data_IF_182362295657
#
_entry.id   IF_182362295657
#
_cell.length_a   1.000
_cell.length_b   1.000
_cell.length_c   1.000
_cell.angle_alpha   90.00
_cell.angle_beta   90.00
_cell.angle_gamma   90.00
#
_symmetry.space_group_name_H-M   'P 1'
#
loop_
_entity.id
_entity.type
_entity.pdbx_description
1 polymer ?
#
# COMPACT_ATOMS: atom_id res chain seq x y z
N UNK A 1 -17.14 24.07 -57.90
CA UNK A 1 -17.87 24.21 -56.72
C UNK A 1 -17.30 22.49 -55.50
N UNK A 2 -16.13 22.16 -55.85
CA UNK A 2 -15.94 21.11 -55.84
C UNK A 2 -14.26 21.30 -54.40
N UNK A 3 -13.72 21.96 -54.32
CA UNK A 3 -12.21 21.66 -53.67
C UNK A 3 -13.15 22.29 -52.05
N UNK A 4 -13.72 22.74 -51.76
CA UNK A 4 -14.26 22.92 -50.31
C UNK A 4 -14.98 21.99 -49.39
N UNK A 5 -15.41 20.95 -49.90
CA UNK A 5 -16.16 19.97 -49.77
C UNK A 5 -14.90 18.66 -49.36
N UNK A 6 -14.31 18.74 -49.97
CA UNK A 6 -13.08 17.88 -49.71
C UNK A 6 -11.86 18.40 -48.52
N UNK A 7 -11.87 19.94 -48.32
CA UNK A 7 -11.37 20.11 -47.40
C UNK A 7 -11.96 19.83 -45.93
N UNK A 8 -12.85 20.02 -46.19
CA UNK A 8 -14.09 19.98 -45.13
C UNK A 8 -14.17 18.44 -44.18
N UNK A 9 -14.17 17.67 -45.51
CA UNK A 9 -14.34 15.67 -44.78
C UNK A 9 -12.93 15.22 -44.47
N UNK A 10 -11.70 16.43 -44.82
CA UNK A 10 -10.37 15.58 -44.11
C UNK A 10 -10.51 16.30 -42.68
N UNK A 11 -11.34 17.47 -42.54
CA UNK A 11 -10.50 18.23 -41.00
C UNK A 11 -11.94 17.05 -39.95
N UNK A 12 -12.76 16.96 -40.45
CA UNK A 12 -14.11 15.69 -39.78
C UNK A 12 -12.96 14.52 -39.67
N UNK A 13 -12.26 13.89 -40.54
CA UNK A 13 -11.34 12.77 -40.24
C UNK A 13 -10.60 12.84 -38.75
N UNK A 14 -9.76 14.11 -39.06
CA UNK A 14 -8.75 14.42 -38.55
C UNK A 14 -9.01 14.59 -37.02
N UNK A 15 -10.30 15.36 -36.53
CA UNK A 15 -11.25 15.60 -35.54
C UNK A 15 -11.63 13.96 -34.43
N UNK A 16 -11.86 13.23 -35.86
CA UNK A 16 -12.61 11.99 -35.08
C UNK A 16 -11.27 11.33 -34.52
N UNK A 17 -9.90 11.23 -34.85
CA UNK A 17 -9.06 10.53 -34.29
C UNK A 17 -8.73 10.73 -32.98
N UNK A 18 -9.23 11.92 -32.11
CA UNK A 18 -8.50 12.00 -30.99
C UNK A 18 -10.05 11.63 -30.28
N UNK A 19 -10.55 10.66 -30.55
CA UNK A 19 -11.35 10.03 -29.17
C UNK A 19 -10.30 9.69 -28.14
N UNK A 20 -10.41 10.20 -27.20
CA UNK A 20 -9.77 10.38 -26.28
C UNK A 20 -9.82 8.70 -26.03
N UNK A 21 -8.53 8.20 -25.80
CA UNK A 21 -8.21 6.83 -25.09
C UNK A 21 -8.50 6.91 -23.44
N UNK A 22 -9.56 7.40 -22.70
CA UNK A 22 -9.70 7.10 -21.68
C UNK A 22 -9.24 6.00 -21.00
N UNK A 23 -8.39 5.25 -21.02
CA UNK A 23 -8.26 4.12 -19.95
C UNK A 23 -9.42 4.18 -18.72
N UNK A 24 -10.28 3.17 -18.81
CA UNK A 24 -11.10 2.89 -18.00
C UNK A 24 -10.39 3.14 -16.02
N UNK A 25 -10.69 4.07 -15.34
CA UNK A 25 -10.06 4.28 -13.95
C UNK A 25 -10.46 3.13 -13.48
N UNK A 26 -9.14 2.40 -13.32
CA UNK A 26 -9.43 0.94 -13.05
C UNK A 26 -8.98 1.00 -12.03
N UNK A 27 -10.68 1.18 -11.10
CA UNK A 27 -10.36 0.80 -9.66
C UNK A 27 -10.25 -0.91 -9.11
N UNK A 28 -9.04 -1.32 -9.59
CA UNK A 28 -9.01 -2.67 -8.51
C UNK A 28 -8.63 -2.31 -7.21
N UNK A 29 -9.36 -3.18 -6.08
CA UNK A 29 -9.38 -2.98 -4.69
C UNK A 29 -9.65 -4.48 -4.37
N UNK A 30 -8.55 -4.42 -3.23
CA UNK A 30 -8.67 -5.95 -2.78
C UNK A 30 -8.21 -5.63 -1.33
N UNK A 31 -8.36 -6.65 -0.27
CA UNK A 31 -8.32 -6.72 0.93
C UNK A 31 -7.58 -7.97 1.19
N UNK A 32 -6.52 -7.97 1.95
CA UNK A 32 -6.07 -8.96 2.70
C UNK A 32 -6.33 -9.28 4.25
N UNK A 33 -7.41 -10.30 4.22
CA UNK A 33 -7.69 -10.24 5.62
C UNK A 33 -7.07 -10.22 6.85
N UNK A 34 -7.12 -9.47 7.93
CA UNK A 34 -6.24 -9.34 9.00
C UNK A 34 -5.79 -10.71 9.61
N UNK A 35 -4.67 -11.24 10.07
CA UNK A 35 -3.45 -11.51 10.94
C UNK A 35 -3.53 -11.49 12.54
N UNK A 36 -3.37 -12.22 13.31
CA UNK A 36 -3.23 -11.75 14.29
C UNK A 36 -4.00 -12.03 15.96
N UNK A 37 -3.85 -11.73 16.82
CA UNK A 37 -5.05 -12.10 18.42
C UNK A 37 -6.07 -11.38 18.75
N UNK A 38 -5.63 -9.93 17.79
CA UNK A 38 -7.23 -8.86 18.02
C UNK A 38 -7.71 -8.17 19.28
N UNK A 39 -6.67 -7.99 19.70
CA UNK A 39 -6.63 -7.02 21.58
C UNK A 39 -6.07 -5.71 21.01
N UNK A 40 -6.78 -4.76 22.67
CA UNK A 40 -5.97 -3.35 21.99
C UNK A 40 -7.00 -2.28 20.98
N UNK A 41 -6.58 -1.20 20.49
CA UNK A 41 -7.47 -0.61 20.17
C UNK A 41 -6.72 -0.29 18.25
N UNK A 42 -7.78 -0.53 17.65
CA UNK A 42 -8.48 -0.51 16.22
C UNK A 42 -7.25 0.38 15.34
N UNK A 43 -6.64 0.59 14.22
CA UNK A 43 -5.76 1.47 13.68
C UNK A 43 -6.12 0.98 11.93
N UNK A 44 -5.65 2.78 11.61
CA UNK A 44 -5.64 2.48 9.81
C UNK A 44 -4.35 3.84 9.26
N UNK A 45 -3.70 3.23 8.83
CA UNK A 45 -2.73 3.96 8.51
C UNK A 45 -2.74 4.38 6.91
N UNK A 46 -3.56 5.59 6.37
CA UNK A 46 -3.50 6.08 5.32
C UNK A 46 -3.31 7.62 5.40
N UNK A 47 -2.82 7.83 4.25
CA UNK A 47 -2.63 8.94 3.33
C UNK A 47 -3.18 9.49 2.12
N UNK A 48 -2.25 10.99 1.71
CA UNK A 48 -2.55 11.07 0.60
C UNK A 48 -1.47 11.28 -0.16
N UNK A 49 -1.45 10.31 -1.40
CA UNK A 49 -0.52 10.14 -2.74
C UNK A 49 -0.18 8.60 -2.41
N UNK A 50 1.36 8.25 -3.07
CA UNK A 50 1.36 6.59 -3.09
C UNK A 50 2.43 6.30 -1.33
N UNK A 51 2.69 5.18 -1.04
CA UNK A 51 3.61 5.23 -0.14
C UNK A 51 4.97 4.90 -0.76
N UNK A 52 6.04 5.97 -0.13
CA UNK A 52 7.23 6.33 -0.35
C UNK A 52 8.32 5.96 0.71
N UNK A 53 7.75 5.48 1.64
CA UNK A 53 8.80 4.94 2.79
C UNK A 53 8.00 4.00 3.71
N UNK A 54 8.41 3.29 4.30
CA UNK A 54 8.29 2.32 5.73
C UNK A 54 9.07 2.34 6.93
N UNK A 55 8.64 2.65 8.05
CA UNK A 55 9.59 2.50 9.27
C UNK A 55 8.73 1.19 10.13
N UNK A 56 9.56 0.47 10.82
CA UNK A 56 9.26 -0.24 11.49
C UNK A 56 10.07 -0.56 13.06
N UNK A 57 9.02 -0.77 13.96
CA UNK A 57 10.15 -0.93 15.40
C UNK A 57 9.60 -2.28 15.92
N UNK A 58 10.81 -3.15 16.28
CA UNK A 58 10.84 -4.02 17.04
C UNK A 58 11.20 -3.99 18.76
N UNK A 59 10.11 -5.20 18.88
CA UNK A 59 11.08 -5.29 20.43
C UNK A 59 12.02 -6.48 20.45
N UNK A 60 13.59 -6.30 20.84
CA UNK A 60 14.38 -7.13 20.01
C UNK A 60 14.19 -8.79 20.59
N UNK A 61 14.29 -9.56 19.95
CA UNK A 61 13.74 -10.97 19.54
C UNK A 61 12.04 -11.25 20.29
N UNK A 62 11.48 -10.41 20.18
CA UNK A 62 9.82 -10.74 20.24
C UNK A 62 9.35 -10.15 18.91
N UNK A 63 8.34 -8.83 19.16
CA UNK A 63 7.41 -8.52 18.20
C UNK A 63 7.60 -7.05 17.93
N UNK A 64 6.79 -7.07 16.60
CA UNK A 64 6.73 -5.47 16.13
C UNK A 64 5.86 -4.31 16.91
N UNK A 65 6.65 -3.77 17.03
CA UNK A 65 6.17 -2.83 18.37
C UNK A 65 5.44 -1.44 17.75
N UNK A 66 5.69 -1.18 16.69
CA UNK A 66 4.90 -0.14 15.90
C UNK A 66 5.15 0.15 14.19
N UNK A 67 4.64 0.44 13.91
CA UNK A 67 4.46 0.74 12.37
C UNK A 67 4.30 2.40 12.40
N UNK A 68 4.87 2.80 11.04
CA UNK A 68 4.68 3.75 10.16
C UNK A 68 4.85 4.08 9.21
N UNK A 69 4.16 4.78 8.14
CA UNK A 69 4.19 4.72 6.65
C UNK A 69 4.65 6.40 6.40
N UNK A 70 5.48 6.57 5.34
CA UNK A 70 5.13 7.98 4.28
C UNK A 70 4.80 7.86 3.03
N UNK A 71 3.78 8.63 2.76
CA UNK A 71 2.79 9.06 1.76
C UNK A 71 3.32 10.12 1.07
N UNK A 72 3.84 9.92 -0.42
CA UNK A 72 4.36 11.01 -1.06
C UNK A 72 6.01 11.68 0.00
N UNK A 73 5.56 12.78 0.55
CA UNK A 73 7.07 13.50 1.31
C UNK A 73 6.44 14.09 2.71
N UNK A 74 5.06 13.79 2.93
CA UNK A 74 4.66 13.32 4.30
C UNK A 74 4.40 11.89 5.63
N UNK A 75 5.42 11.98 7.12
CA UNK A 75 4.79 11.04 6.95
C UNK A 75 3.61 11.06 8.19
N UNK A 76 3.00 9.68 8.34
CA UNK A 76 1.69 9.81 9.31
C UNK A 76 2.32 9.48 10.56
N UNK A 77 0.85 9.27 11.72
CA UNK A 77 1.34 9.49 13.05
C UNK A 77 1.70 7.87 12.71
N UNK A 78 2.69 7.67 13.66
CA UNK A 78 3.41 6.41 14.33
C UNK A 78 2.57 5.54 14.96
N UNK A 79 1.59 4.33 14.55
CA UNK A 79 0.76 3.05 15.40
C UNK A 79 1.61 2.14 16.41
N UNK A 80 1.06 2.29 17.56
CA UNK A 80 2.32 1.22 18.69
C UNK A 80 3.32 2.10 19.18
N UNK A 81 4.00 1.19 19.52
CA UNK A 81 5.42 2.02 20.47
C UNK A 81 6.60 2.29 19.56
N UNK A 82 7.56 3.21 19.31
CA UNK A 82 8.77 3.68 18.55
C UNK A 82 9.50 3.13 19.88
N UNK A 83 10.11 1.81 19.68
CA UNK A 83 11.56 1.21 21.01
C UNK A 83 12.36 1.43 19.99
N UNK A 84 13.34 2.30 20.02
CA UNK A 84 14.49 2.81 19.96
C UNK A 84 14.66 2.84 18.50
N UNK A 85 15.65 2.38 17.44
CA UNK A 85 15.65 3.28 16.02
C UNK A 85 15.11 2.37 15.17
N UNK A 86 14.11 2.99 14.22
CA UNK A 86 13.29 2.18 13.69
C UNK A 86 14.27 1.50 12.29
N UNK A 87 13.65 0.41 11.93
CA UNK A 87 14.35 0.01 10.86
C UNK A 87 13.26 0.44 9.36
N UNK A 88 13.96 0.73 8.57
CA UNK A 88 13.52 1.82 7.15
C UNK A 88 13.81 1.21 5.80
N UNK A 89 13.26 1.30 5.23
CA UNK A 89 13.07 1.01 3.45
C UNK A 89 12.32 2.63 2.84
N UNK A 90 13.03 3.33 2.13
CA UNK A 90 12.89 4.37 1.69
C UNK A 90 12.55 3.39 -0.15
N UNK A 91 11.50 3.86 -0.63
CA UNK A 91 11.33 3.71 -2.29
C UNK A 91 11.69 3.87 -2.70
N UNK A 92 12.19 3.98 -3.89
CA UNK A 92 12.53 4.66 -5.14
C UNK A 92 11.43 5.10 -5.84
N UNK A 93 11.76 6.13 -6.54
CA UNK A 93 10.66 6.55 -7.94
C UNK A 93 9.78 5.53 -8.43
N UNK A 94 8.46 5.50 -8.52
CA UNK A 94 7.76 4.49 -9.17
C UNK A 94 7.77 2.58 -8.34
N UNK A 95 8.82 3.00 -7.51
CA UNK A 95 9.04 1.51 -6.78
C UNK A 95 7.68 1.33 -5.21
N UNK A 96 6.83 0.51 -5.92
CA UNK A 96 6.08 0.07 -5.03
C UNK A 96 6.10 -1.40 -4.18
N UNK A 97 5.24 -1.30 -3.18
CA UNK A 97 5.41 -2.58 -2.54
C UNK A 97 3.73 -3.79 -2.46
N UNK A 98 4.49 -4.57 -3.59
CA UNK A 98 3.74 -5.59 -4.10
C UNK A 98 3.26 -7.02 -3.34
N UNK A 99 3.85 -7.05 -2.07
CA UNK A 99 3.55 -8.15 -0.85
C UNK A 99 4.23 -7.67 0.24
N UNK A 100 3.24 -8.37 1.32
CA UNK A 100 3.62 -8.76 2.65
C UNK A 100 3.69 -9.69 3.69
N UNK A 101 4.09 -10.37 3.53
CA UNK A 101 4.35 -11.55 4.36
C UNK A 101 4.87 -11.57 5.80
N UNK A 102 4.78 -12.59 6.47
CA UNK A 102 5.18 -12.50 7.90
C UNK A 102 4.70 -13.88 8.59
N UNK A 103 5.00 -13.68 10.16
CA UNK A 103 4.78 -14.28 11.35
C UNK A 103 3.91 -13.60 12.12
N UNK A 104 2.99 -14.51 12.85
CA UNK A 104 2.68 -13.72 14.07
C UNK A 104 2.44 -14.74 15.57
N UNK A 105 2.15 -14.59 16.24
CA UNK A 105 1.86 -15.91 17.73
C UNK A 105 1.34 -15.20 18.74
N UNK A 106 0.66 -16.05 19.62
CA UNK A 106 -0.02 -15.48 20.98
C UNK A 106 -0.99 -14.39 21.28
N UNK A 107 -0.44 -13.07 20.02
CA UNK A 107 -1.64 -11.89 19.83
C UNK A 107 -0.46 -10.74 19.50
N UNK A 108 0.33 -11.14 18.99
CA UNK A 108 1.28 -10.15 18.16
C UNK A 108 1.57 -10.49 17.33
N UNK A 109 2.08 -9.57 15.99
CA UNK A 109 3.09 -9.57 14.42
C UNK A 109 4.46 -9.74 15.26
N UNK A 110 5.36 -10.75 14.91
CA UNK A 110 6.49 -11.63 15.37
C UNK A 110 7.54 -10.73 14.26
N UNK A 111 6.64 -11.29 12.87
CA UNK A 111 7.49 -10.65 11.68
C UNK A 111 7.27 -9.83 10.32
N UNK A 112 7.28 -9.09 9.95
CA UNK A 112 6.75 -8.00 8.87
C UNK A 112 8.18 -8.69 7.58
N UNK A 113 7.67 -8.50 6.49
CA UNK A 113 8.40 -8.52 5.20
C UNK A 113 7.68 -7.88 4.01
N UNK A 114 8.26 -6.84 3.86
CA UNK A 114 7.45 -5.94 2.87
C UNK A 114 8.46 -5.94 1.71
N UNK A 115 8.08 -6.79 0.04
CA UNK A 115 8.23 -6.84 -0.47
C UNK A 115 8.03 -6.09 -1.85
N UNK A 116 9.11 -5.15 -2.51
CA UNK A 116 8.65 -4.57 -3.64
C UNK A 116 8.54 -4.76 -5.02
N UNK A 117 8.08 -4.24 -5.75
CA UNK A 117 7.74 -4.32 -7.37
C UNK A 117 9.23 -4.56 -7.66
N UNK A 118 10.47 -3.48 -7.22
CA UNK A 118 12.22 -3.56 -8.05
C UNK A 118 12.55 -4.66 -7.26
N UNK A 119 12.00 -5.90 -6.71
CA UNK A 119 12.61 -7.23 -5.54
C UNK A 119 13.78 -6.88 -4.31
N UNK A 120 13.58 -5.52 -4.10
CA UNK A 120 14.10 -5.44 -2.70
C UNK A 120 13.24 -5.79 -1.53
N UNK A 121 13.44 -6.08 -0.70
CA UNK A 121 12.38 -6.15 0.69
C UNK A 121 13.24 -5.54 2.00
N UNK A 122 12.21 -5.22 2.67
CA UNK A 122 12.47 -4.99 4.24
C UNK A 122 12.25 -5.69 5.27
N UNK A 123 12.88 -6.70 6.18
CA UNK A 123 12.46 -7.96 7.34
C UNK A 123 13.05 -7.60 7.94
N UNK A 124 12.21 -7.27 9.14
CA UNK A 124 11.92 -7.22 10.30
C UNK A 124 11.43 -7.86 11.35
N UNK A 125 11.90 -8.08 12.87
CA UNK A 125 11.45 -9.29 13.28
C UNK A 125 11.86 -10.59 13.38
N UNK A 126 10.74 -11.45 14.10
CA UNK A 126 11.55 -13.01 14.20
C UNK A 126 10.66 -13.85 13.68
N UNK A 127 11.54 -14.73 12.83
CA UNK A 127 11.22 -15.82 11.77
C UNK A 127 10.11 -16.86 12.44
N UNK A 128 9.45 -16.86 13.60
CA UNK A 128 8.98 -18.12 14.30
C UNK A 128 7.09 -17.78 14.67
N UNK A 129 7.11 -19.15 14.51
CA UNK A 129 5.24 -19.36 14.64
C UNK A 129 4.82 -19.41 13.45
N UNK A 130 3.25 -19.30 13.12
CA UNK A 130 2.66 -18.76 11.96
C UNK A 130 2.61 -18.24 11.30
N UNK A 131 2.97 -18.60 9.84
CA UNK A 131 3.39 -17.49 8.52
C UNK A 131 1.81 -16.99 8.11
N UNK A 132 1.84 -15.94 7.79
CA UNK A 132 0.61 -15.33 6.74
C UNK A 132 1.15 -14.48 5.35
N UNK A 133 1.11 -14.58 4.15
CA UNK A 133 1.46 -13.78 3.13
C UNK A 133 0.01 -13.27 2.41
N UNK A 134 -0.03 -11.85 2.02
CA UNK A 134 -0.78 -10.70 1.67
C UNK A 134 0.06 -10.31 0.46
N UNK A 135 -1.15 -10.38 -0.41
CA UNK A 135 -0.89 -10.18 -1.80
C UNK A 135 -2.03 -9.38 -2.40
N UNK A 136 -1.92 -8.44 -3.78
CA UNK A 136 -3.32 -7.92 -4.57
C UNK A 136 -3.48 -8.98 -5.03
N UNK A 137 -5.04 -8.86 -5.41
CA UNK A 137 -5.52 -9.93 -6.27
C UNK A 137 -5.75 -9.50 -7.98
N UNK A 138 -4.63 -8.21 -8.05
CA UNK A 138 -4.61 -7.86 -9.34
C UNK A 138 -3.26 -7.34 -9.30
N UNK A 139 -2.05 -8.16 -10.82
CA UNK A 139 -0.99 -7.60 -11.01
C UNK A 139 -0.14 -6.32 -10.78
N UNK A 140 -1.35 -5.24 -11.09
CA UNK A 140 -1.00 -3.79 -11.15
C UNK A 140 -1.58 -3.35 -9.97
N UNK A 141 -1.87 -3.86 -8.61
CA UNK A 141 -1.96 -2.97 -7.99
C UNK A 141 -0.43 -3.23 -6.76
N UNK A 142 -1.08 -2.27 -5.93
CA UNK A 142 -0.03 -1.97 -4.69
C UNK A 142 -0.55 -1.67 -3.53
N UNK A 143 0.22 -1.49 -2.31
CA UNK A 143 -0.38 -1.58 -1.13
C UNK A 143 -0.59 0.14 -1.06
N UNK A 144 -1.71 0.42 -0.52
CA UNK A 144 -2.66 1.64 -0.18
C UNK A 144 -2.58 2.13 0.90
N UNK A 145 -2.51 0.99 1.94
CA UNK A 145 -3.53 1.57 3.39
C UNK A 145 -2.89 0.18 4.45
N UNK A 146 -2.13 0.14 5.31
CA UNK A 146 -2.28 -0.91 6.57
C UNK A 146 -3.36 -1.04 7.41
N UNK A 147 -4.42 -1.24 8.09
CA UNK A 147 -5.06 -1.76 8.94
C UNK A 147 -5.18 -2.86 10.47
N UNK A 148 -5.84 -2.69 11.47
CA UNK A 148 -5.28 -3.67 12.36
C UNK A 148 -5.32 -2.98 13.78
N UNK A 149 -4.81 -3.97 14.92
CA UNK A 149 -5.16 -3.40 16.64
C UNK A 149 -3.82 -3.17 16.87
N UNK A 150 -3.58 -2.62 17.61
CA UNK A 150 -2.24 -2.54 18.46
C UNK A 150 -2.70 -2.42 19.88
N UNK A 151 -2.12 -2.50 21.12
CA UNK A 151 -2.27 -2.21 22.07
C UNK A 151 -0.90 -1.59 22.98
N UNK A 152 -1.21 -1.13 24.45
CA UNK A 152 0.31 -0.84 24.57
C UNK A 152 2.10 -1.07 24.43
N UNK A 153 2.11 -2.93 24.15
CA UNK A 153 2.82 -3.25 23.98
C UNK A 153 3.62 -3.25 22.57
N UNK A 154 2.66 -3.82 21.41
CA UNK A 154 2.64 -3.66 20.00
C UNK A 154 1.49 -4.34 19.16
N UNK A 155 2.04 -4.41 17.96
CA UNK A 155 0.95 -4.33 16.82
C UNK A 155 0.32 -6.07 16.89
N UNK A 156 -1.06 -5.83 17.66
CA UNK A 156 -1.56 -7.20 17.78
C UNK A 156 -2.51 -7.65 16.38
N UNK A 157 -2.59 -6.86 15.85
CA UNK A 157 -3.45 -7.56 13.92
C UNK A 157 -3.24 -6.58 12.72
N UNK A 158 -2.50 -6.92 11.84
CA UNK A 158 -2.81 -6.43 10.76
C UNK A 158 -2.66 -7.24 9.18
N UNK A 159 -4.14 -6.07 8.53
CA UNK A 159 -4.48 -6.08 7.27
C UNK A 159 -3.60 -5.14 6.30
N UNK A 160 -3.70 -5.61 4.91
CA UNK A 160 -3.21 -4.33 3.87
C UNK A 160 -4.24 -4.52 2.88
N UNK A 161 -4.67 -3.39 2.45
CA UNK A 161 -5.29 -2.83 1.12
C UNK A 161 -4.48 -2.71 0.10
N UNK A 162 -5.18 -3.41 -0.76
CA UNK A 162 -4.35 -3.04 -2.25
C UNK A 162 -4.97 -2.26 -2.72
N UNK A 163 -4.62 -1.74 -4.38
CA UNK A 163 -5.08 -1.30 -5.46
C UNK A 163 -4.28 -0.40 -6.27
N UNK A 164 -5.03 0.19 -7.34
CA UNK A 164 -4.87 1.03 -8.32
C UNK A 164 -3.79 2.59 -7.89
N UNK A 165 -3.14 2.77 -8.00
CA UNK A 165 -2.29 4.03 -8.44
C UNK A 165 -3.05 5.36 -8.71
N UNK A 166 -4.46 5.14 -9.11
CA UNK A 166 -5.85 6.40 -9.12
C UNK A 166 -6.77 5.93 -8.45
N UNK A 167 -6.40 5.27 -7.58
CA UNK A 167 -8.20 5.45 -6.61
C UNK A 167 -7.87 6.64 -5.35
N UNK A 168 -7.10 7.22 -5.37
CA UNK A 168 -6.94 9.04 -4.15
C UNK A 168 -7.42 9.83 -4.98
N UNK A 169 -7.91 10.20 -6.17
CA UNK A 169 -8.16 11.16 -7.30
C UNK A 169 -10.23 11.00 -7.60
N UNK A 170 -10.98 10.15 -7.31
CA UNK A 170 -12.24 10.03 -6.86
C UNK A 170 -12.95 9.85 -5.95
N UNK A 171 -12.36 9.19 -4.76
CA UNK A 171 -12.92 9.00 -3.53
C UNK A 171 -13.23 10.30 -2.81
N UNK A 172 -13.31 11.98 -3.02
CA UNK A 172 -13.84 12.95 -2.31
C UNK A 172 -14.97 13.32 -3.16
N UNK A 173 -15.72 13.03 -3.67
CA UNK A 173 -16.71 13.18 -4.25
C UNK A 173 -18.01 12.31 -3.92
N UNK A 174 -18.36 12.39 -2.66
CA UNK A 174 -19.36 12.20 -2.48
C UNK A 174 -20.04 13.06 -0.84
#
# INVERSE_FOLDING_TARGET
MSSQTKMFSLLLFAVLCTSCLAKPTLMYYSYSTAVGGGGGSAFSITGQGRITSIRLWEAANAYITGIQLRFDYIWTASVGQKVGEPHQLDLFDDEAIIQISGKYHSNYIYQLIFVTSRGRSLIVGQPTQHSFNFYPTHPDAELRMLSGRHNSAGITTLGAHWGAVNMSNNSMSS
#
